data_IF_069854903676
#
_entry.id   IF_069854903676
#
_cell.length_a   1.000
_cell.length_b   1.000
_cell.length_c   1.000
_cell.angle_alpha   90.00
_cell.angle_beta   90.00
_cell.angle_gamma   90.00
#
_symmetry.space_group_name_H-M   'P 1'
#
loop_
_entity.id
_entity.type
_entity.pdbx_description
1 polymer ?
2 polymer ?
3 polymer ?
4 polymer ?
5 non-polymer ?
6 non-polymer ?
7 non-polymer ?
8 non-polymer ?
9 non-polymer ?
10 water ?
#
loop_
_entity_poly.entity_id
_entity_poly.type
_entity_poly.pdbx_seq_one_letter_code
_entity_poly.pdbx_strand_id
2 'polydeoxyribonucleotide' '(DC)(DG)(DG)(DC)(8OG)(DT)(DA)(DC)(DG)' ?
3 'polydeoxyribonucleotide' '(DC)(DG)(DT)(DA)' ?
4 'polydeoxyribonucleotide' '(DG)(DC)(DC)(DG)' ?
#
# COMPACT_ATOMS: atom_id res chain seq x y z
N UNK A 10 -11.23 11.62 -19.54
CA UNK A 10 -10.53 11.06 -18.37
C UNK A 10 -11.28 11.42 -17.09
N UNK A 11 -11.88 10.44 -16.42
CA UNK A 11 -12.62 10.73 -15.18
C UNK A 11 -11.72 11.15 -14.04
N UNK A 12 -12.34 11.83 -13.06
CA UNK A 12 -11.58 12.57 -12.09
C UNK A 12 -11.07 11.70 -10.94
N UNK A 13 -11.74 10.59 -10.64
CA UNK A 13 -11.35 9.70 -9.55
C UNK A 13 -10.61 8.48 -10.09
N UNK A 14 -9.57 8.05 -9.37
CA UNK A 14 -8.80 6.91 -9.86
C UNK A 14 -9.61 5.63 -9.92
N UNK A 15 -10.67 5.50 -9.11
CA UNK A 15 -11.49 4.30 -9.14
C UNK A 15 -12.41 4.24 -10.34
N UNK A 16 -12.43 5.29 -11.16
CA UNK A 16 -13.25 5.34 -12.37
C UNK A 16 -12.46 4.98 -13.63
N UNK A 17 -11.19 4.64 -13.50
CA UNK A 17 -10.39 4.40 -14.68
C UNK A 17 -9.46 3.23 -14.42
N UNK A 18 -9.26 2.38 -15.42
CA UNK A 18 -8.28 1.31 -15.28
C UNK A 18 -6.89 1.88 -15.13
N UNK A 19 -6.12 1.35 -14.17
CA UNK A 19 -4.73 1.77 -14.00
C UNK A 19 -3.84 0.54 -13.92
N UNK A 20 -3.10 0.24 -14.97
CA UNK A 20 -2.29 -0.97 -14.98
C UNK A 20 -1.00 -0.75 -14.21
N UNK A 21 -0.35 -1.87 -13.91
CA UNK A 21 0.89 -1.82 -13.15
C UNK A 21 2.01 -1.14 -13.92
N UNK A 22 2.17 -1.46 -15.19
CA UNK A 22 3.15 -0.80 -16.03
C UNK A 22 2.43 0.01 -17.10
N UNK A 23 3.06 1.10 -17.55
CA UNK A 23 2.33 2.06 -18.36
C UNK A 23 3.30 2.82 -19.26
N UNK A 24 2.86 3.97 -19.74
CA UNK A 24 3.54 4.65 -20.85
C UNK A 24 4.07 6.01 -20.46
N UNK A 25 4.07 6.33 -19.17
CA UNK A 25 4.51 7.64 -18.69
C UNK A 25 5.31 7.51 -17.41
N UNK A 26 6.16 6.49 -17.35
CA UNK A 26 6.80 6.11 -16.09
C UNK A 26 7.66 7.24 -15.52
N UNK A 27 8.50 7.85 -16.35
CA UNK A 27 9.37 8.92 -15.85
C UNK A 27 8.59 10.10 -15.33
N UNK A 28 7.54 10.50 -16.04
CA UNK A 28 6.73 11.64 -15.61
C UNK A 28 6.04 11.34 -14.27
N UNK A 29 5.44 10.16 -14.15
CA UNK A 29 4.75 9.80 -12.92
C UNK A 29 5.72 9.73 -11.74
N UNK A 30 6.93 9.19 -11.97
CA UNK A 30 7.90 9.11 -10.88
C UNK A 30 8.27 10.49 -10.36
N UNK A 31 8.42 11.47 -11.25
CA UNK A 31 8.79 12.81 -10.83
C UNK A 31 7.69 13.44 -10.00
N UNK A 32 6.44 13.28 -10.42
CA UNK A 32 5.35 13.84 -9.63
C UNK A 32 5.24 13.15 -8.29
N UNK A 33 5.53 11.86 -8.23
CA UNK A 33 5.48 11.17 -6.95
C UNK A 33 6.62 11.59 -6.00
N UNK A 34 7.77 12.03 -6.52
CA UNK A 34 8.76 12.65 -5.64
C UNK A 34 8.18 13.87 -4.96
N UNK A 35 7.49 14.73 -5.72
CA UNK A 35 6.90 15.93 -5.14
C UNK A 35 5.80 15.58 -4.16
N UNK A 36 5.03 14.51 -4.45
CA UNK A 36 4.00 14.09 -3.51
C UNK A 36 4.61 13.64 -2.19
N UNK A 37 5.66 12.82 -2.29
CA UNK A 37 6.34 12.33 -1.10
C UNK A 37 6.88 13.49 -0.28
N UNK A 38 7.49 14.45 -0.94
CA UNK A 38 8.07 15.60 -0.23
C UNK A 38 6.99 16.42 0.45
N UNK A 39 5.82 16.58 -0.21
CA UNK A 39 4.71 17.26 0.43
C UNK A 39 4.30 16.54 1.72
N UNK A 40 4.25 15.21 1.68
CA UNK A 40 3.89 14.46 2.88
C UNK A 40 4.89 14.65 3.98
N UNK A 41 6.18 14.71 3.64
CA UNK A 41 7.19 14.93 4.67
C UNK A 41 7.04 16.29 5.34
N UNK A 42 6.42 17.25 4.68
CA UNK A 42 6.17 18.55 5.28
C UNK A 42 4.76 18.68 5.87
N UNK A 43 3.98 17.61 5.88
CA UNK A 43 2.63 17.66 6.42
C UNK A 43 1.58 18.28 5.52
N UNK A 44 1.87 18.43 4.22
CA UNK A 44 0.92 19.03 3.28
C UNK A 44 0.19 17.90 2.56
N UNK A 45 -0.83 17.35 3.24
CA UNK A 45 -1.52 16.18 2.71
C UNK A 45 -2.33 16.52 1.46
N UNK A 46 -2.86 17.74 1.38
CA UNK A 46 -3.59 18.11 0.18
C UNK A 46 -2.71 18.10 -1.06
N UNK A 47 -1.53 18.73 -0.96
CA UNK A 47 -0.60 18.74 -2.08
C UNK A 47 -0.11 17.32 -2.39
N UNK A 48 0.13 16.52 -1.36
CA UNK A 48 0.47 15.10 -1.60
C UNK A 48 -0.61 14.44 -2.44
N UNK A 49 -1.87 14.67 -2.09
CA UNK A 49 -2.94 14.01 -2.84
C UNK A 49 -2.99 14.50 -4.29
N UNK A 50 -2.88 15.80 -4.51
CA UNK A 50 -2.92 16.29 -5.88
C UNK A 50 -1.78 15.70 -6.72
N UNK A 51 -0.55 15.70 -6.19
CA UNK A 51 0.56 15.18 -6.98
C UNK A 51 0.41 13.67 -7.20
N UNK A 52 -0.09 12.95 -6.21
CA UNK A 52 -0.37 11.51 -6.41
C UNK A 52 -1.45 11.31 -7.46
N UNK A 53 -2.52 12.10 -7.39
CA UNK A 53 -3.60 11.93 -8.37
C UNK A 53 -3.13 12.28 -9.77
N UNK A 54 -2.36 13.36 -9.92
CA UNK A 54 -1.81 13.72 -11.22
C UNK A 54 -0.90 12.61 -11.76
N UNK A 55 -0.04 12.06 -10.91
CA UNK A 55 0.77 10.93 -11.34
C UNK A 55 -0.09 9.77 -11.79
N UNK A 56 -1.17 9.48 -11.05
CA UNK A 56 -2.03 8.35 -11.39
C UNK A 56 -2.75 8.56 -12.71
N UNK A 57 -3.11 9.80 -13.01
CA UNK A 57 -3.73 10.10 -14.30
C UNK A 57 -2.79 9.70 -15.43
N UNK A 58 -1.51 10.03 -15.29
CA UNK A 58 -0.56 9.65 -16.33
C UNK A 58 -0.43 8.14 -16.45
N UNK A 59 -0.51 7.42 -15.34
CA UNK A 59 -0.44 5.96 -15.38
C UNK A 59 -1.60 5.37 -16.16
N UNK A 60 -2.73 6.07 -16.19
CA UNK A 60 -3.95 5.59 -16.85
C UNK A 60 -4.04 5.98 -18.32
N UNK A 61 -3.09 6.77 -18.82
CA UNK A 61 -3.17 7.18 -20.21
C UNK A 61 -2.77 6.04 -21.14
N UNK A 62 -3.31 6.04 -22.36
CA UNK A 62 -3.05 4.94 -23.30
C UNK A 62 -1.73 5.05 -24.07
N UNK A 63 -0.99 6.14 -23.93
CA UNK A 63 0.23 6.36 -24.69
C UNK A 63 1.06 7.43 -23.99
N UNK A 64 2.30 7.65 -24.42
CA UNK A 64 3.13 8.65 -23.75
C UNK A 64 2.67 10.08 -24.01
N UNK A 65 2.79 10.90 -22.98
CA UNK A 65 2.70 12.35 -23.16
C UNK A 65 4.00 12.85 -23.77
N UNK A 66 3.90 13.53 -24.92
CA UNK A 66 5.04 14.13 -25.60
C UNK A 66 4.96 15.64 -25.72
N UNK A 67 3.79 16.22 -25.53
CA UNK A 67 3.58 17.64 -25.72
C UNK A 67 2.67 18.15 -24.63
N UNK A 68 2.91 19.39 -24.20
CA UNK A 68 2.16 19.96 -23.09
C UNK A 68 0.67 20.06 -23.42
N UNK A 69 0.32 20.22 -24.70
CA UNK A 69 -1.09 20.29 -25.07
C UNK A 69 -1.83 19.03 -24.65
N UNK A 70 -1.14 17.90 -24.54
CA UNK A 70 -1.85 16.67 -24.18
C UNK A 70 -2.32 16.68 -22.73
N UNK A 71 -1.89 17.66 -21.94
CA UNK A 71 -2.35 17.75 -20.57
C UNK A 71 -3.63 18.53 -20.45
N UNK A 72 -3.99 19.28 -21.50
CA UNK A 72 -5.17 20.13 -21.41
C UNK A 72 -6.39 19.26 -21.14
N UNK A 73 -7.18 19.65 -20.17
CA UNK A 73 -8.37 18.91 -19.87
C UNK A 73 -8.14 17.69 -18.99
N UNK A 74 -6.91 17.30 -18.70
CA UNK A 74 -6.71 16.18 -17.79
C UNK A 74 -6.97 16.63 -16.36
N UNK A 75 -7.73 15.88 -15.58
CA UNK A 75 -7.95 16.27 -14.19
C UNK A 75 -6.66 16.21 -13.40
N UNK A 76 -6.54 17.14 -12.44
CA UNK A 76 -5.46 17.22 -11.47
C UNK A 76 -4.19 17.78 -12.05
N UNK A 77 -4.22 18.24 -13.30
CA UNK A 77 -3.11 18.99 -13.87
C UNK A 77 -3.49 20.46 -13.92
N UNK A 78 -2.79 21.23 -13.13
CA UNK A 78 -2.88 22.67 -13.15
C UNK A 78 -1.50 23.24 -13.40
N UNK A 79 -1.29 24.47 -12.92
CA UNK A 79 -0.08 25.19 -13.26
C UNK A 79 1.16 24.44 -12.79
N UNK A 80 1.15 23.92 -11.57
CA UNK A 80 2.36 23.35 -11.00
C UNK A 80 2.72 22.02 -11.64
N UNK A 81 1.76 21.08 -11.67
CA UNK A 81 2.03 19.76 -12.24
C UNK A 81 2.36 19.87 -13.72
N UNK A 82 1.70 20.81 -14.41
CA UNK A 82 1.98 20.99 -15.84
C UNK A 82 3.38 21.51 -16.05
N UNK A 83 3.86 22.41 -15.19
CA UNK A 83 5.22 22.95 -15.35
C UNK A 83 6.25 21.85 -15.12
N UNK A 84 6.00 20.96 -14.16
CA UNK A 84 6.89 19.84 -13.93
C UNK A 84 7.02 19.00 -15.19
N UNK A 85 5.89 18.64 -15.79
CA UNK A 85 5.90 17.84 -17.01
C UNK A 85 6.58 18.60 -18.14
N UNK A 86 6.27 19.89 -18.27
CA UNK A 86 6.87 20.71 -19.33
C UNK A 86 8.39 20.69 -19.23
N UNK A 87 8.93 20.85 -18.03
CA UNK A 87 10.38 20.86 -17.88
C UNK A 87 10.98 19.50 -18.20
N UNK A 88 10.32 18.41 -17.78
CA UNK A 88 10.81 17.09 -18.14
C UNK A 88 10.79 16.89 -19.65
N UNK A 89 9.73 17.38 -20.31
CA UNK A 89 9.63 17.18 -21.76
C UNK A 89 10.67 18.00 -22.50
N UNK A 90 10.97 19.19 -22.02
CA UNK A 90 11.87 20.10 -22.72
C UNK A 90 13.34 19.84 -22.41
N UNK A 91 13.67 19.43 -21.18
CA UNK A 91 15.05 19.32 -20.71
C UNK A 91 15.44 17.97 -20.13
N UNK A 92 14.50 17.05 -19.95
CA UNK A 92 14.81 15.75 -19.40
C UNK A 92 14.93 15.72 -17.90
N UNK A 93 14.75 16.87 -17.25
CA UNK A 93 14.90 16.98 -15.81
C UNK A 93 14.09 18.18 -15.36
N UNK A 94 13.60 18.12 -14.12
CA UNK A 94 12.84 19.22 -13.53
C UNK A 94 13.63 19.73 -12.33
N UNK A 95 13.99 21.02 -12.35
CA UNK A 95 14.87 21.54 -11.33
C UNK A 95 14.29 21.35 -9.93
N UNK A 96 12.98 21.60 -9.77
CA UNK A 96 12.34 21.43 -8.47
C UNK A 96 12.52 20.00 -7.96
N UNK A 97 12.26 19.03 -8.82
CA UNK A 97 12.37 17.63 -8.45
C UNK A 97 13.79 17.29 -8.04
N UNK A 98 14.78 17.75 -8.81
CA UNK A 98 16.19 17.48 -8.49
C UNK A 98 16.60 18.16 -7.19
N UNK A 99 16.10 19.37 -6.93
CA UNK A 99 16.42 20.03 -5.68
C UNK A 99 15.87 19.25 -4.50
N UNK A 100 14.68 18.67 -4.65
CA UNK A 100 14.13 17.82 -3.60
C UNK A 100 14.99 16.58 -3.42
N UNK A 101 15.27 15.87 -4.52
CA UNK A 101 16.04 14.62 -4.47
C UNK A 101 17.35 14.78 -3.70
N UNK A 102 18.06 15.88 -3.90
CA UNK A 102 19.37 16.01 -3.29
C UNK A 102 19.34 16.72 -1.94
N UNK A 103 18.16 17.11 -1.45
CA UNK A 103 18.10 17.82 -0.18
C UNK A 103 18.26 16.87 1.00
N UNK A 104 18.97 17.37 2.01
CA UNK A 104 19.19 16.58 3.21
C UNK A 104 17.87 16.22 3.88
N UNK A 105 16.92 17.15 3.87
CA UNK A 105 15.62 16.91 4.48
C UNK A 105 14.90 15.73 3.81
N UNK A 106 14.80 15.76 2.48
CA UNK A 106 14.13 14.69 1.76
C UNK A 106 14.84 13.36 2.00
N UNK A 107 16.17 13.34 1.83
CA UNK A 107 16.88 12.07 1.94
C UNK A 107 16.74 11.46 3.33
N UNK A 108 16.83 12.28 4.37
CA UNK A 108 16.74 11.74 5.72
C UNK A 108 15.30 11.35 6.06
N UNK A 109 14.32 12.18 5.69
CA UNK A 109 12.95 11.80 5.97
C UNK A 109 12.57 10.51 5.24
N UNK A 110 13.04 10.36 4.00
CA UNK A 110 12.77 9.13 3.27
C UNK A 110 13.41 7.93 3.97
N UNK A 111 14.69 8.05 4.35
CA UNK A 111 15.38 6.98 5.06
C UNK A 111 14.66 6.61 6.36
N UNK A 112 14.30 7.60 7.16
CA UNK A 112 13.71 7.31 8.47
C UNK A 112 12.30 6.72 8.33
N UNK A 113 11.50 7.24 7.40
CA UNK A 113 10.14 6.71 7.28
C UNK A 113 10.10 5.35 6.59
N UNK A 114 11.21 4.89 6.01
CA UNK A 114 11.31 3.50 5.60
C UNK A 114 11.33 2.53 6.77
N UNK A 115 11.73 2.98 7.95
CA UNK A 115 11.84 2.07 9.08
C UNK A 115 10.46 1.68 9.57
N UNK A 116 10.22 0.37 9.72
CA UNK A 116 9.00 -0.12 10.34
C UNK A 116 8.87 0.40 11.77
N UNK A 117 7.77 1.10 12.05
CA UNK A 117 7.54 1.74 13.31
C UNK A 117 7.79 3.23 13.30
N UNK A 118 8.24 3.79 12.18
CA UNK A 118 8.59 5.20 12.09
C UNK A 118 7.72 5.85 11.03
N UNK A 119 6.90 6.83 11.45
CA UNK A 119 6.12 7.65 10.54
C UNK A 119 6.73 9.03 10.38
N UNK A 120 6.02 9.87 9.62
CA UNK A 120 6.50 11.22 9.34
C UNK A 120 6.73 11.99 10.64
N UNK A 121 5.79 11.92 11.57
CA UNK A 121 5.94 12.70 12.81
C UNK A 121 7.20 12.31 13.56
N UNK A 122 7.45 11.00 13.69
CA UNK A 122 8.64 10.56 14.41
C UNK A 122 9.90 10.95 13.64
N UNK A 123 9.90 10.72 12.33
CA UNK A 123 11.07 11.05 11.53
C UNK A 123 11.38 12.54 11.62
N UNK A 124 10.36 13.37 11.51
CA UNK A 124 10.54 14.80 11.61
C UNK A 124 11.13 15.22 12.95
N UNK A 125 10.68 14.56 14.02
CA UNK A 125 11.20 14.87 15.35
C UNK A 125 12.68 14.54 15.46
N UNK A 126 13.08 13.36 14.96
CA UNK A 126 14.48 12.98 14.93
C UNK A 126 15.29 13.92 14.06
N UNK A 127 14.73 14.33 12.92
CA UNK A 127 15.43 15.25 12.04
C UNK A 127 15.72 16.56 12.75
N UNK A 128 14.70 17.10 13.44
CA UNK A 128 14.87 18.35 14.17
C UNK A 128 15.84 18.21 15.33
N UNK A 129 15.99 16.99 15.85
CA UNK A 129 16.99 16.72 16.89
C UNK A 129 18.39 16.54 16.34
N UNK A 130 18.56 16.61 15.03
CA UNK A 130 19.88 16.55 14.41
C UNK A 130 20.27 15.21 13.86
N UNK A 131 19.43 14.19 14.01
CA UNK A 131 19.76 12.85 13.56
C UNK A 131 19.59 12.76 12.05
N UNK A 132 20.47 11.97 11.41
CA UNK A 132 20.53 11.91 9.96
C UNK A 132 20.69 10.51 9.38
N UNK A 133 21.28 9.55 10.11
CA UNK A 133 21.60 8.23 9.58
C UNK A 133 21.02 7.14 10.47
N UNK A 134 20.96 5.91 9.92
CA UNK A 134 20.53 4.78 10.73
C UNK A 134 21.48 4.54 11.90
N UNK A 135 22.79 4.72 11.69
CA UNK A 135 23.71 4.55 12.81
C UNK A 135 23.47 5.60 13.90
N UNK A 136 23.07 6.81 13.52
CA UNK A 136 22.68 7.81 14.53
C UNK A 136 21.57 7.27 15.42
N UNK A 137 20.62 6.52 14.84
CA UNK A 137 19.54 5.99 15.64
C UNK A 137 20.01 4.82 16.51
N UNK A 138 20.89 4.00 15.96
CA UNK A 138 21.37 2.83 16.68
C UNK A 138 22.16 3.25 17.91
N UNK A 139 22.86 4.38 17.83
CA UNK A 139 23.64 4.90 18.96
C UNK A 139 22.76 5.52 20.04
N UNK A 140 21.45 5.65 19.81
CA UNK A 140 20.54 6.24 20.80
C UNK A 140 19.33 5.32 21.02
N UNK A 141 19.57 4.05 21.35
CA UNK A 141 18.45 3.10 21.40
C UNK A 141 17.45 3.41 22.47
N UNK A 142 17.79 4.25 23.45
CA UNK A 142 16.81 4.71 24.41
C UNK A 142 15.65 5.42 23.72
N UNK A 143 15.90 5.96 22.53
CA UNK A 143 14.90 6.72 21.82
C UNK A 143 13.91 5.86 21.06
N UNK A 144 14.03 4.53 21.07
CA UNK A 144 13.32 3.66 20.14
C UNK A 144 12.30 2.80 20.85
N UNK A 145 11.13 2.65 20.24
CA UNK A 145 10.19 1.64 20.68
C UNK A 145 10.70 0.26 20.27
N UNK A 146 10.13 -0.77 20.89
CA UNK A 146 10.52 -2.12 20.52
C UNK A 146 10.22 -2.38 19.05
N UNK A 147 9.11 -1.82 18.56
CA UNK A 147 8.78 -1.97 17.14
C UNK A 147 9.84 -1.32 16.26
N UNK A 148 10.25 -0.10 16.61
CA UNK A 148 11.27 0.60 15.84
C UNK A 148 12.61 -0.11 15.94
N UNK A 149 12.90 -0.73 17.09
CA UNK A 149 14.14 -1.48 17.21
C UNK A 149 14.17 -2.63 16.21
N UNK A 150 13.05 -3.34 16.07
CA UNK A 150 12.94 -4.42 15.11
C UNK A 150 13.03 -3.90 13.68
N UNK A 151 12.34 -2.79 13.40
CA UNK A 151 12.42 -2.22 12.06
C UNK A 151 13.84 -1.81 11.70
N UNK A 152 14.57 -1.24 12.67
CA UNK A 152 15.94 -0.82 12.42
C UNK A 152 16.89 -2.01 12.24
N UNK A 153 16.79 -3.04 13.10
CA UNK A 153 17.60 -4.22 12.95
C UNK A 153 17.39 -4.89 11.61
N UNK A 154 16.13 -4.96 11.16
CA UNK A 154 15.80 -5.68 9.94
C UNK A 154 15.74 -4.79 8.70
N UNK A 155 16.16 -3.53 8.82
CA UNK A 155 15.95 -2.58 7.73
C UNK A 155 16.59 -3.05 6.42
N UNK A 156 17.80 -3.62 6.48
CA UNK A 156 18.49 -3.98 5.24
C UNK A 156 17.70 -5.04 4.48
N UNK A 157 17.30 -6.10 5.16
CA UNK A 157 16.49 -7.16 4.53
C UNK A 157 15.18 -6.59 4.01
N UNK A 158 14.56 -5.73 4.80
CA UNK A 158 13.25 -5.19 4.45
C UNK A 158 13.32 -4.20 3.31
N UNK A 159 14.52 -3.72 2.99
CA UNK A 159 14.75 -2.87 1.83
C UNK A 159 14.85 -3.64 0.53
N UNK A 160 14.97 -4.94 0.56
CA UNK A 160 15.14 -5.73 -0.66
C UNK A 160 13.81 -6.38 -1.02
N UNK A 161 13.39 -6.31 -2.28
CA UNK A 161 12.06 -6.82 -2.63
C UNK A 161 11.97 -8.33 -2.52
N UNK A 162 10.78 -8.80 -2.20
CA UNK A 162 10.48 -10.22 -2.24
C UNK A 162 9.85 -10.53 -3.60
N UNK A 163 10.06 -11.74 -4.08
CA UNK A 163 9.57 -12.20 -5.38
C UNK A 163 8.28 -13.00 -5.20
N UNK A 164 7.47 -13.08 -6.28
CA UNK A 164 6.23 -13.84 -6.20
C UNK A 164 6.47 -15.30 -5.82
N UNK A 165 7.59 -15.90 -6.25
CA UNK A 165 7.86 -17.28 -5.87
C UNK A 165 8.03 -17.42 -4.36
N UNK A 166 8.66 -16.41 -3.74
CA UNK A 166 8.75 -16.40 -2.29
C UNK A 166 7.37 -16.35 -1.65
N UNK A 167 6.48 -15.50 -2.20
CA UNK A 167 5.13 -15.33 -1.67
C UNK A 167 4.41 -16.67 -1.67
N UNK A 168 4.53 -17.43 -2.74
CA UNK A 168 3.79 -18.68 -2.85
C UNK A 168 4.25 -19.69 -1.80
N UNK A 169 5.55 -19.79 -1.58
CA UNK A 169 6.06 -20.69 -0.56
C UNK A 169 5.58 -20.26 0.83
N UNK A 170 5.61 -18.96 1.08
CA UNK A 170 5.09 -18.40 2.32
C UNK A 170 3.60 -18.70 2.50
N UNK A 171 2.80 -18.52 1.46
CA UNK A 171 1.37 -18.79 1.59
C UNK A 171 1.14 -20.22 2.05
N UNK A 172 1.94 -21.16 1.56
CA UNK A 172 1.73 -22.56 1.95
C UNK A 172 2.01 -22.75 3.43
N UNK A 173 3.04 -22.07 3.94
CA UNK A 173 3.36 -22.13 5.36
C UNK A 173 2.22 -21.55 6.19
N UNK A 174 1.69 -20.39 5.75
CA UNK A 174 0.59 -19.75 6.47
C UNK A 174 -0.65 -20.64 6.44
N UNK A 175 -0.95 -21.25 5.30
CA UNK A 175 -2.11 -22.12 5.18
C UNK A 175 -2.01 -23.31 6.13
N UNK A 176 -0.82 -23.86 6.34
CA UNK A 176 -0.75 -24.99 7.26
C UNK A 176 -1.07 -24.56 8.69
N UNK A 177 -0.53 -23.41 9.11
CA UNK A 177 -0.83 -22.92 10.46
C UNK A 177 -2.30 -22.59 10.60
N UNK A 178 -2.89 -21.98 9.56
CA UNK A 178 -4.29 -21.59 9.59
C UNK A 178 -5.19 -22.82 9.67
N UNK A 179 -4.82 -23.88 8.94
CA UNK A 179 -5.63 -25.09 8.95
C UNK A 179 -5.63 -25.79 10.29
N UNK A 180 -4.53 -25.69 11.03
CA UNK A 180 -4.50 -26.24 12.39
C UNK A 180 -5.26 -25.33 13.33
N UNK A 181 -5.16 -24.01 13.13
CA UNK A 181 -5.87 -23.09 14.00
C UNK A 181 -7.38 -23.25 13.83
N UNK A 182 -7.83 -23.50 12.61
CA UNK A 182 -9.25 -23.64 12.32
C UNK A 182 -9.44 -24.37 10.99
N UNK A 183 -9.65 -25.68 11.03
CA UNK A 183 -9.89 -26.43 9.80
C UNK A 183 -11.01 -25.81 8.97
N UNK A 184 -10.74 -25.70 7.66
CA UNK A 184 -11.65 -25.08 6.73
C UNK A 184 -11.39 -23.61 6.48
N UNK A 185 -10.58 -22.98 7.30
CA UNK A 185 -10.28 -21.57 7.07
C UNK A 185 -9.36 -21.44 5.86
N UNK A 186 -9.51 -20.34 5.15
CA UNK A 186 -8.81 -20.12 3.89
C UNK A 186 -7.92 -18.90 3.99
N UNK A 187 -6.94 -18.89 3.08
CA UNK A 187 -5.95 -17.82 2.98
C UNK A 187 -5.98 -17.30 1.56
N UNK A 188 -6.17 -15.99 1.41
CA UNK A 188 -6.21 -15.33 0.11
C UNK A 188 -5.11 -14.30 0.03
N UNK A 189 -4.32 -14.35 -1.03
CA UNK A 189 -3.29 -13.34 -1.26
C UNK A 189 -3.93 -12.02 -1.69
N UNK A 190 -3.57 -10.93 -1.02
CA UNK A 190 -4.10 -9.60 -1.38
C UNK A 190 -2.95 -8.65 -1.71
N UNK A 191 -3.14 -7.35 -1.45
CA UNK A 191 -2.10 -6.38 -1.68
C UNK A 191 -1.52 -6.38 -3.09
N UNK A 192 -0.27 -5.90 -3.16
CA UNK A 192 0.33 -5.61 -4.45
C UNK A 192 0.50 -6.85 -5.30
N UNK A 193 0.76 -8.00 -4.67
CA UNK A 193 0.89 -9.22 -5.47
C UNK A 193 -0.44 -9.60 -6.12
N UNK A 194 -1.57 -9.39 -5.45
CA UNK A 194 -2.83 -9.66 -6.13
C UNK A 194 -3.05 -8.70 -7.32
N UNK A 195 -2.50 -7.49 -7.25
CA UNK A 195 -2.56 -6.54 -8.36
C UNK A 195 -1.55 -6.84 -9.45
N UNK A 196 -0.82 -7.95 -9.36
CA UNK A 196 0.04 -8.40 -10.44
C UNK A 196 1.52 -8.14 -10.27
N UNK A 197 1.94 -7.55 -9.15
CA UNK A 197 3.36 -7.27 -8.98
C UNK A 197 4.15 -8.57 -8.99
N UNK A 198 5.32 -8.52 -9.64
CA UNK A 198 6.21 -9.67 -9.65
C UNK A 198 7.22 -9.60 -8.52
N UNK A 199 7.46 -8.40 -8.00
CA UNK A 199 8.31 -8.10 -6.86
C UNK A 199 7.58 -7.14 -5.96
N UNK A 200 7.87 -7.19 -4.66
CA UNK A 200 7.25 -6.22 -3.76
C UNK A 200 7.93 -6.24 -2.41
N UNK A 201 7.51 -5.31 -1.56
CA UNK A 201 8.15 -5.14 -0.25
C UNK A 201 7.30 -5.56 0.92
N UNK A 202 6.07 -5.98 0.69
CA UNK A 202 5.35 -6.64 1.76
C UNK A 202 4.39 -7.62 1.12
N UNK A 203 3.84 -8.46 1.97
CA UNK A 203 2.98 -9.54 1.55
C UNK A 203 1.75 -9.46 2.43
N UNK A 204 0.57 -9.51 1.82
CA UNK A 204 -0.68 -9.37 2.54
C UNK A 204 -1.56 -10.61 2.32
N UNK A 205 -2.07 -11.17 3.42
CA UNK A 205 -2.96 -12.32 3.39
C UNK A 205 -4.24 -12.01 4.14
N UNK A 206 -5.37 -12.47 3.58
CA UNK A 206 -6.69 -12.29 4.15
C UNK A 206 -7.23 -13.68 4.46
N UNK A 207 -7.67 -13.88 5.72
CA UNK A 207 -8.08 -15.17 6.23
C UNK A 207 -9.56 -15.11 6.59
N UNK A 208 -10.32 -16.14 6.21
CA UNK A 208 -11.72 -16.21 6.60
C UNK A 208 -12.09 -17.68 6.75
N UNK A 209 -13.36 -17.92 7.06
CA UNK A 209 -13.89 -19.26 7.19
C UNK A 209 -15.30 -19.25 6.61
N UNK A 210 -15.72 -20.31 5.92
CA UNK A 210 -17.04 -20.26 5.24
C UNK A 210 -18.23 -20.22 6.18
N UNK A 211 -18.06 -20.58 7.46
CA UNK A 211 -19.15 -20.55 8.44
C UNK A 211 -19.05 -19.26 9.25
N UNK A 212 -19.99 -18.35 9.01
CA UNK A 212 -20.00 -17.06 9.70
C UNK A 212 -19.87 -17.25 11.20
N UNK A 213 -18.91 -16.55 11.79
CA UNK A 213 -18.68 -16.58 13.21
C UNK A 213 -17.56 -17.51 13.64
N UNK A 214 -17.23 -18.50 12.82
CA UNK A 214 -16.17 -19.42 13.20
C UNK A 214 -14.81 -18.73 13.24
N UNK A 215 -14.68 -17.58 12.56
CA UNK A 215 -13.41 -16.87 12.53
C UNK A 215 -13.14 -16.04 13.78
N UNK A 216 -14.10 -15.93 14.69
CA UNK A 216 -13.87 -15.20 15.92
C UNK A 216 -12.72 -15.84 16.66
N UNK A 217 -11.79 -15.00 17.13
CA UNK A 217 -10.65 -15.48 17.90
C UNK A 217 -9.57 -16.15 17.08
N UNK A 218 -9.65 -16.10 15.75
CA UNK A 218 -8.75 -16.90 14.93
C UNK A 218 -7.33 -16.35 14.90
N UNK A 219 -7.17 -15.04 14.75
CA UNK A 219 -5.84 -14.52 14.49
C UNK A 219 -4.85 -14.83 15.61
N UNK A 220 -5.21 -14.76 16.89
CA UNK A 220 -4.24 -15.14 17.93
C UNK A 220 -3.81 -16.59 17.80
N UNK A 221 -4.73 -17.47 17.41
CA UNK A 221 -4.41 -18.88 17.27
C UNK A 221 -3.46 -19.11 16.12
N UNK A 222 -3.63 -18.34 15.04
CA UNK A 222 -2.72 -18.42 13.92
C UNK A 222 -1.34 -17.92 14.31
N UNK A 223 -1.29 -16.76 14.98
CA UNK A 223 0.01 -16.18 15.32
C UNK A 223 0.78 -17.08 16.27
N UNK A 224 0.08 -17.68 17.23
CA UNK A 224 0.78 -18.54 18.19
C UNK A 224 1.44 -19.71 17.47
N UNK A 225 0.76 -20.26 16.47
CA UNK A 225 1.28 -21.39 15.73
C UNK A 225 2.46 -20.99 14.84
N UNK A 226 2.36 -19.85 14.17
CA UNK A 226 3.50 -19.37 13.39
C UNK A 226 4.69 -19.08 14.28
N UNK A 227 4.45 -18.49 15.45
CA UNK A 227 5.54 -18.24 16.39
C UNK A 227 6.17 -19.54 16.83
N UNK A 228 5.35 -20.56 17.10
CA UNK A 228 5.88 -21.86 17.52
C UNK A 228 6.71 -22.51 16.42
N UNK A 229 6.35 -22.27 15.15
CA UNK A 229 7.12 -22.79 14.02
C UNK A 229 8.42 -22.02 13.79
N UNK A 230 8.67 -20.95 14.55
CA UNK A 230 9.91 -20.19 14.41
C UNK A 230 9.92 -19.19 13.28
N UNK A 231 8.75 -18.88 12.73
CA UNK A 231 8.66 -18.05 11.54
C UNK A 231 8.52 -16.58 11.84
N UNK A 232 8.30 -16.20 13.08
CA UNK A 232 7.97 -14.81 13.40
C UNK A 232 9.19 -14.17 14.03
N UNK A 233 9.75 -13.21 13.32
CA UNK A 233 10.87 -12.42 13.83
C UNK A 233 10.37 -11.26 14.68
N UNK A 234 9.21 -10.71 14.34
CA UNK A 234 8.61 -9.66 15.14
C UNK A 234 7.10 -9.64 14.97
N UNK A 235 6.39 -9.52 16.08
CA UNK A 235 4.96 -9.25 16.05
C UNK A 235 4.59 -8.57 17.36
N UNK A 236 3.46 -7.85 17.32
CA UNK A 236 2.93 -7.17 18.51
C UNK A 236 1.87 -8.02 19.18
N UNK A 257 -7.69 -9.67 18.36
CA UNK A 257 -7.28 -8.78 17.27
C UNK A 257 -7.65 -9.36 15.90
N UNK A 258 -7.72 -8.50 14.85
CA UNK A 258 -8.02 -8.94 13.49
C UNK A 258 -6.99 -8.52 12.42
N UNK A 259 -5.99 -7.72 12.78
CA UNK A 259 -4.89 -7.38 11.88
C UNK A 259 -3.59 -7.60 12.62
N UNK A 260 -2.61 -8.20 11.94
CA UNK A 260 -1.27 -8.40 12.48
C UNK A 260 -0.22 -7.93 11.48
N UNK A 261 0.63 -6.98 11.90
CA UNK A 261 1.68 -6.43 11.05
C UNK A 261 2.99 -7.00 11.58
N UNK A 262 3.59 -7.92 10.83
CA UNK A 262 4.71 -8.68 11.40
C UNK A 262 5.87 -8.77 10.42
N UNK A 263 6.99 -9.22 10.98
CA UNK A 263 8.20 -9.49 10.23
C UNK A 263 8.41 -11.00 10.32
N UNK A 264 8.45 -11.64 9.17
CA UNK A 264 8.52 -13.09 9.02
C UNK A 264 9.92 -13.49 8.58
N UNK A 265 10.30 -14.71 8.93
CA UNK A 265 11.51 -15.34 8.43
C UNK A 265 11.19 -16.13 7.15
N UNK A 266 11.74 -15.70 6.02
CA UNK A 266 11.48 -16.32 4.71
C UNK A 266 12.69 -17.11 4.26
N UNK A 267 12.54 -18.37 3.85
CA UNK A 267 13.68 -19.14 3.34
C UNK A 267 14.38 -18.47 2.18
N UNK A 268 15.70 -18.56 2.18
CA UNK A 268 16.58 -18.15 1.11
C UNK A 268 17.62 -19.23 0.90
N UNK A 269 18.18 -19.33 -0.30
CA UNK A 269 19.17 -20.39 -0.56
C UNK A 269 20.26 -20.43 0.50
N UNK A 270 20.24 -21.46 1.35
CA UNK A 270 21.26 -21.61 2.38
C UNK A 270 21.15 -20.66 3.55
N UNK A 271 20.07 -19.91 3.64
CA UNK A 271 19.92 -18.98 4.75
C UNK A 271 18.45 -18.53 4.79
N UNK A 272 18.21 -17.26 5.05
CA UNK A 272 16.84 -16.75 5.14
C UNK A 272 16.93 -15.23 5.13
N UNK A 273 15.76 -14.59 5.02
CA UNK A 273 15.72 -13.13 5.11
C UNK A 273 14.42 -12.71 5.76
N UNK A 274 14.43 -11.52 6.35
CA UNK A 274 13.23 -10.94 6.95
C UNK A 274 12.34 -10.33 5.87
N UNK A 275 11.03 -10.54 6.03
CA UNK A 275 10.01 -10.02 5.11
C UNK A 275 8.83 -9.47 5.91
N UNK A 276 8.28 -8.36 5.44
CA UNK A 276 7.08 -7.80 6.06
C UNK A 276 5.84 -8.56 5.56
N UNK A 277 5.04 -9.04 6.51
CA UNK A 277 3.83 -9.80 6.22
C UNK A 277 2.71 -9.24 7.08
N UNK A 278 1.56 -8.98 6.44
CA UNK A 278 0.35 -8.57 7.12
C UNK A 278 -0.65 -9.71 7.04
N UNK A 279 -1.26 -10.05 8.17
CA UNK A 279 -2.33 -11.04 8.24
C UNK A 279 -3.58 -10.38 8.76
N UNK A 280 -4.70 -10.65 8.10
CA UNK A 280 -5.97 -10.03 8.43
C UNK A 280 -7.03 -11.11 8.44
N UNK A 281 -7.92 -11.05 9.43
CA UNK A 281 -9.06 -11.96 9.51
C UNK A 281 -10.33 -11.15 9.28
N UNK A 282 -11.25 -11.71 8.49
CA UNK A 282 -12.55 -11.11 8.29
C UNK A 282 -13.62 -12.19 8.35
N UNK A 283 -14.82 -11.86 8.86
CA UNK A 283 -15.93 -12.79 8.71
C UNK A 283 -16.33 -12.89 7.24
N UNK A 284 -16.85 -14.07 6.86
CA UNK A 284 -17.09 -14.29 5.45
C UNK A 284 -18.13 -13.31 4.90
N UNK A 285 -19.08 -12.86 5.73
CA UNK A 285 -20.04 -11.84 5.31
C UNK A 285 -19.36 -10.56 4.85
N UNK A 286 -18.19 -10.24 5.39
CA UNK A 286 -17.46 -9.03 5.04
C UNK A 286 -16.37 -9.27 4.04
N UNK A 287 -16.17 -10.51 3.59
CA UNK A 287 -14.99 -10.83 2.80
C UNK A 287 -14.87 -9.97 1.55
N UNK A 288 -15.95 -9.68 0.81
CA UNK A 288 -15.78 -8.82 -0.38
C UNK A 288 -15.23 -7.44 -0.04
N UNK A 289 -15.67 -6.87 1.08
CA UNK A 289 -15.17 -5.56 1.50
C UNK A 289 -13.72 -5.65 1.96
N UNK A 290 -13.37 -6.73 2.64
CA UNK A 290 -11.99 -6.88 3.13
C UNK A 290 -11.03 -7.13 1.98
N UNK A 291 -11.45 -7.93 1.00
CA UNK A 291 -10.63 -8.18 -0.19
C UNK A 291 -10.47 -6.89 -0.97
N UNK A 292 -11.56 -6.16 -1.18
CA UNK A 292 -11.46 -4.89 -1.89
C UNK A 292 -10.55 -3.93 -1.15
N UNK A 293 -10.66 -3.89 0.17
CA UNK A 293 -9.79 -3.06 0.98
C UNK A 293 -8.32 -3.40 0.86
N UNK A 294 -7.98 -4.63 1.22
CA UNK A 294 -6.58 -5.02 1.32
C UNK A 294 -5.90 -5.21 -0.03
N UNK A 295 -6.68 -5.24 -1.13
CA UNK A 295 -6.04 -5.33 -2.44
C UNK A 295 -5.43 -4.00 -2.87
N UNK A 296 -5.94 -2.87 -2.37
CA UNK A 296 -5.34 -1.58 -2.68
C UNK A 296 -5.48 -1.25 -4.17
N UNK A 297 -4.63 -0.41 -4.74
CA UNK A 297 -3.54 0.30 -4.08
C UNK A 297 -4.02 1.28 -3.01
N UNK A 298 -3.05 1.82 -2.27
CA UNK A 298 -3.38 2.80 -1.24
C UNK A 298 -4.14 3.98 -1.83
N UNK A 299 -3.65 4.54 -2.95
CA UNK A 299 -4.38 5.65 -3.57
C UNK A 299 -5.71 5.18 -4.13
N UNK A 300 -5.75 4.00 -4.74
CA UNK A 300 -7.02 3.48 -5.21
C UNK A 300 -8.07 3.46 -4.09
N UNK A 301 -7.66 2.97 -2.91
CA UNK A 301 -8.59 2.86 -1.78
C UNK A 301 -9.08 4.23 -1.34
N UNK A 302 -8.17 5.20 -1.21
CA UNK A 302 -8.56 6.54 -0.80
C UNK A 302 -9.51 7.16 -1.81
N UNK A 303 -9.22 6.97 -3.10
CA UNK A 303 -10.08 7.51 -4.16
C UNK A 303 -11.45 6.84 -4.17
N UNK A 304 -11.48 5.53 -3.99
CA UNK A 304 -12.73 4.78 -3.97
C UNK A 304 -13.61 5.19 -2.81
N UNK A 305 -13.01 5.34 -1.62
CA UNK A 305 -13.80 5.74 -0.45
C UNK A 305 -14.27 7.19 -0.58
N UNK A 306 -13.42 8.04 -1.13
CA UNK A 306 -13.80 9.43 -1.40
C UNK A 306 -14.96 9.49 -2.39
N UNK A 307 -14.85 8.73 -3.48
CA UNK A 307 -15.93 8.65 -4.47
C UNK A 307 -17.24 8.18 -3.83
N UNK A 308 -17.15 7.08 -3.07
CA UNK A 308 -18.34 6.54 -2.43
C UNK A 308 -19.05 7.60 -1.59
N UNK A 309 -18.32 8.30 -0.71
CA UNK A 309 -18.95 9.28 0.18
C UNK A 309 -19.39 10.53 -0.59
N UNK A 310 -18.51 11.08 -1.42
CA UNK A 310 -18.78 12.40 -2.00
C UNK A 310 -19.73 12.32 -3.19
N UNK A 311 -19.64 11.26 -3.98
CA UNK A 311 -20.48 11.12 -5.17
C UNK A 311 -21.72 10.29 -4.94
N UNK A 312 -21.67 9.30 -4.05
CA UNK A 312 -22.79 8.40 -3.86
C UNK A 312 -23.41 8.47 -2.47
N UNK A 313 -22.84 9.24 -1.55
CA UNK A 313 -23.42 9.37 -0.23
C UNK A 313 -23.36 8.14 0.63
N UNK A 314 -22.42 7.23 0.33
CA UNK A 314 -22.27 5.96 1.01
C UNK A 314 -20.89 5.90 1.64
N UNK A 315 -20.82 5.29 2.83
CA UNK A 315 -19.60 5.27 3.62
C UNK A 315 -18.97 3.88 3.52
N UNK A 316 -17.75 3.80 2.97
CA UNK A 316 -17.08 2.54 2.66
C UNK A 316 -15.88 2.31 3.56
N UNK A 317 -15.77 1.10 4.11
CA UNK A 317 -14.51 0.67 4.74
C UNK A 317 -14.32 -0.81 4.43
N UNK A 318 -13.35 -1.45 5.08
CA UNK A 318 -13.05 -2.84 4.78
C UNK A 318 -14.00 -3.82 5.45
N UNK A 319 -15.00 -3.32 6.18
CA UNK A 319 -16.06 -4.14 6.76
C UNK A 319 -17.37 -4.06 6.00
N UNK A 320 -17.61 -3.02 5.22
CA UNK A 320 -18.93 -2.83 4.69
C UNK A 320 -19.12 -1.47 4.04
N UNK A 321 -20.37 -1.25 3.61
CA UNK A 321 -20.75 -0.06 2.84
C UNK A 321 -22.08 0.40 3.42
N UNK A 322 -22.08 1.59 4.03
CA UNK A 322 -23.19 2.06 4.86
C UNK A 322 -23.93 3.19 4.17
N UNK A 323 -25.25 3.08 4.13
CA UNK A 323 -26.14 4.15 3.69
C UNK A 323 -26.58 4.91 4.93
N UNK A 324 -26.11 6.14 5.16
CA UNK A 324 -26.42 6.83 6.42
C UNK A 324 -27.82 7.39 6.46
N UNK A 325 -28.51 7.45 5.33
CA UNK A 325 -29.89 7.90 5.33
C UNK A 325 -30.84 6.77 5.72
N UNK A 326 -30.70 5.60 5.09
CA UNK A 326 -31.47 4.42 5.51
C UNK A 326 -30.92 3.77 6.77
N UNK A 327 -29.66 4.04 7.11
CA UNK A 327 -29.00 3.39 8.23
C UNK A 327 -28.94 1.88 8.00
N UNK A 328 -28.54 1.51 6.78
CA UNK A 328 -28.44 0.12 6.35
C UNK A 328 -27.05 -0.15 5.74
N UNK A 329 -26.69 -1.42 5.75
CA UNK A 329 -25.45 -1.92 5.15
C UNK A 329 -25.78 -2.74 3.91
N UNK A 330 -25.01 -2.54 2.86
CA UNK A 330 -25.16 -3.30 1.62
C UNK A 330 -24.50 -4.66 1.76
N UNK A 331 -25.28 -5.72 1.56
CA UNK A 331 -24.74 -7.08 1.71
C UNK A 331 -24.16 -7.59 0.41
N UNK A 332 -22.90 -7.26 0.18
CA UNK A 332 -22.20 -7.66 -1.02
C UNK A 332 -21.83 -9.13 -0.99
N UNK A 333 -21.95 -9.79 -2.15
CA UNK A 333 -21.49 -11.14 -2.30
C UNK A 333 -20.17 -11.27 -3.05
N UNK A 334 -19.67 -10.18 -3.62
CA UNK A 334 -18.47 -10.19 -4.44
C UNK A 334 -17.96 -8.75 -4.59
N UNK A 335 -16.70 -8.61 -4.99
CA UNK A 335 -16.22 -7.28 -5.37
C UNK A 335 -17.05 -6.71 -6.51
N UNK A 336 -17.44 -7.56 -7.48
CA UNK A 336 -18.26 -7.09 -8.57
C UNK A 336 -19.54 -6.43 -8.05
N UNK A 337 -20.14 -7.02 -7.01
CA UNK A 337 -21.32 -6.43 -6.37
C UNK A 337 -21.04 -5.03 -5.89
N UNK A 338 -19.89 -4.82 -5.27
CA UNK A 338 -19.60 -3.52 -4.69
C UNK A 338 -19.43 -2.47 -5.79
N UNK A 339 -18.68 -2.81 -6.82
CA UNK A 339 -18.53 -1.86 -7.92
C UNK A 339 -19.90 -1.51 -8.51
N UNK A 340 -20.73 -2.53 -8.75
CA UNK A 340 -22.07 -2.25 -9.29
C UNK A 340 -22.85 -1.31 -8.39
N UNK A 341 -22.81 -1.55 -7.08
CA UNK A 341 -23.61 -0.77 -6.16
C UNK A 341 -23.16 0.69 -6.13
N UNK A 342 -21.87 0.93 -6.37
CA UNK A 342 -21.31 2.28 -6.45
C UNK A 342 -21.42 2.88 -7.84
N UNK A 343 -22.03 2.17 -8.80
CA UNK A 343 -22.15 2.69 -10.15
C UNK A 343 -20.85 2.82 -10.89
N UNK A 344 -19.88 1.96 -10.59
CA UNK A 344 -18.58 1.96 -11.23
C UNK A 344 -18.45 0.74 -12.12
N UNK A 345 -17.76 0.91 -13.25
CA UNK A 345 -17.37 -0.27 -14.02
C UNK A 345 -16.37 -1.10 -13.22
N UNK A 346 -16.52 -2.42 -13.30
CA UNK A 346 -15.65 -3.32 -12.54
C UNK A 346 -14.21 -3.17 -13.00
N UNK A 347 -13.30 -3.09 -12.03
CA UNK A 347 -11.86 -3.12 -12.28
C UNK A 347 -11.27 -4.38 -11.64
N UNK A 348 -10.68 -5.27 -12.42
CA UNK A 348 -9.95 -6.36 -11.82
C UNK A 348 -8.78 -5.82 -11.03
N UNK A 349 -8.24 -6.59 -10.10
CA UNK A 349 -7.15 -6.08 -9.24
C UNK A 349 -5.99 -5.50 -10.02
N UNK A 350 -5.63 -6.09 -11.15
CA UNK A 350 -4.47 -5.60 -11.89
C UNK A 350 -4.74 -4.27 -12.58
N UNK A 351 -5.96 -3.73 -12.53
CA UNK A 351 -6.25 -2.39 -13.01
C UNK A 351 -6.51 -1.43 -11.87
N UNK A 352 -6.08 -1.80 -10.64
CA UNK A 352 -6.22 -0.95 -9.46
C UNK A 352 -4.89 -0.40 -9.00
N UNK A 353 -3.91 -0.31 -9.90
CA UNK A 353 -2.57 0.16 -9.55
C UNK A 353 -2.47 1.68 -9.64
N UNK A 354 -3.41 2.36 -9.02
CA UNK A 354 -3.40 3.81 -8.99
C UNK A 354 -2.20 4.33 -8.20
X LIG E 1 -15.13 -11.30 -3.53
X LIG F 1 7.50 3.39 8.31
X LIG G 1 -1.66 20.91 1.74
X LIG H 1 -10.83 -0.12 6.96
X LIG I 1 -13.15 15.45 -1.99
X LIG J 1 6.50 -5.27 -10.03
X LIG J 1 6.32 -4.27 -9.39
X LIG J 1 6.66 -6.26 -10.73
X LIG K 1 8.49 -2.48 -5.50
X LIG K 1 7.35 -2.62 -4.65
X LIG K 1 9.43 -3.68 -5.34
X LIG K 1 10.42 -3.71 -6.38
X LIG L 1 10.20 6.32 -19.29
X LIG L 1 9.01 7.05 -19.06
X LIG L 1 11.25 6.73 -18.29
X LIG L 1 11.31 5.75 -17.25
X LIG M 1 -4.33 -13.66 -6.47
X LIG M 1 -2.99 -13.35 -6.79
X LIG M 1 -4.50 -13.75 -4.96
X LIG M 1 -5.83 -13.50 -4.55
X LIG N 1 -7.86 -2.23 4.35
X LIG N 1 -8.87 -1.56 3.58
X LIG N 1 -7.15 -1.25 5.27
X LIG N 1 -6.35 -0.38 4.46
X LIG O 1 -1.61 7.93 -1.69
X LIG O 1 -1.57 7.94 -0.30
X LIG O 1 -0.43 7.10 -2.19
X LIG O 1 0.75 7.55 -1.52
X LIG P 1 -13.52 -17.00 -0.67
X LIG P 1 -14.70 -17.08 0.12
X LIG P 1 -12.31 -17.50 0.12
X LIG P 1 -12.74 -18.32 1.22
#
# INVERSE_FOLDING_TARGET
GSAAASPAWMPAYACQRPTPLTHHNTGLSEALEILAEAAGFEGSEGRLLTFCRAASVLKALPSPVTTLSQLQGLPHFGEHSSRVVQELLEHGVCEEVERVRRSERYQTMKLFTQIFGVGVKTADRWYREGLRTLDDLREQPQKLTQQQKAGLQHHQDLSTPVLRSDVDALQQVVEEAVGQALPGATVTLTGGFRRGKLQGHDVDFLITHPKEGQEAGLLPRVMCRLQDQGLILYHQHQHSCCESPTRLAQQSHMDAFERSFCIFRLPQPGSWKAVRVDLVVAPVSQFPFALLGWTGSKLFQRELRRFSRKEKGLWLNSHGLFDPEQKTFFQAASEEDIFRHLGLEYLPPEQRNA
BR BR
K K
CL CL
BR BR
CL CL
CO2 C O1 O2
EDO C1 O1 C2 O2
EDO C1 O1 C2 O2
EDO C1 O1 C2 O2
EDO C1 O1 C2 O2
EDO C1 O1 C2 O2
EDO C1 O1 C2 O2
#
